data_IF_507144420370
#
_entry.id   IF_507144420370
#
_cell.length_a   1.000
_cell.length_b   1.000
_cell.length_c   1.000
_cell.angle_alpha   90.00
_cell.angle_beta   90.00
_cell.angle_gamma   90.00
#
_symmetry.space_group_name_H-M   'P 1'
#
loop_
_entity.id
_entity.type
_entity.pdbx_description
1 polymer ?
#
# COMPACT_ATOMS: atom_id res chain seq x y z
N UNK A 1 16.90 -5.07 23.80
CA UNK A 1 17.53 -5.77 22.16
C UNK A 1 17.21 -5.13 21.05
N UNK A 2 18.12 -4.63 20.00
CA UNK A 2 18.18 -4.61 19.20
C UNK A 2 17.21 -4.78 17.74
N UNK A 3 16.58 -5.18 17.15
CA UNK A 3 15.96 -5.83 16.08
C UNK A 3 16.41 -5.08 15.09
N UNK A 4 17.80 -5.43 14.81
CA UNK A 4 18.48 -4.84 13.44
C UNK A 4 18.31 -6.17 12.27
N UNK A 5 17.56 -6.54 12.52
CA UNK A 5 16.83 -7.72 11.16
C UNK A 5 16.41 -6.87 10.10
N UNK A 6 16.86 -6.76 9.14
CA UNK A 6 15.99 -6.19 7.67
C UNK A 6 14.99 -7.16 7.31
N UNK A 7 13.95 -6.80 7.73
CA UNK A 7 12.82 -7.99 7.50
C UNK A 7 12.55 -8.00 5.91
N UNK A 8 12.60 -7.07 4.81
CA UNK A 8 13.26 -7.27 3.56
C UNK A 8 14.38 -7.59 2.96
N UNK A 9 14.75 -8.99 2.58
CA UNK A 9 15.59 -9.52 1.81
C UNK A 9 15.21 -8.79 0.26
N UNK A 10 16.76 -7.99 0.14
CA UNK A 10 16.77 -7.02 -0.50
C UNK A 10 17.24 -7.96 -2.27
N UNK A 11 16.61 -8.08 -3.22
CA UNK A 11 16.96 -8.76 -4.57
C UNK A 11 18.18 -8.47 -4.93
N UNK A 12 19.21 -9.22 -5.39
CA UNK A 12 20.91 -9.66 -5.81
C UNK A 12 21.01 -10.05 -6.95
N UNK A 13 22.32 -9.60 -7.42
CA UNK A 13 22.65 -10.78 -8.48
C UNK A 13 22.04 -10.26 -9.70
N UNK A 14 22.13 -11.49 -10.88
CA UNK A 14 21.24 -11.34 -11.64
C UNK A 14 19.67 -10.64 -11.74
N UNK A 15 19.04 -11.65 -10.71
CA UNK A 15 17.49 -11.42 -10.43
C UNK A 15 17.02 -9.31 -10.18
N UNK A 16 18.28 -8.67 -9.59
CA UNK A 16 18.49 -7.23 -9.13
C UNK A 16 18.90 -6.75 -10.73
N UNK A 17 19.84 -7.33 -11.58
CA UNK A 17 20.02 -6.63 -12.87
C UNK A 17 18.42 -6.42 -13.75
N UNK A 18 18.07 -7.61 -13.51
CA UNK A 18 16.53 -7.86 -14.45
C UNK A 18 15.27 -6.89 -14.33
N UNK A 19 15.51 -6.50 -12.72
CA UNK A 19 14.46 -5.72 -12.39
C UNK A 19 14.97 -4.43 -12.49
N UNK A 20 16.15 -4.04 -12.70
CA UNK A 20 16.23 -2.60 -12.98
C UNK A 20 16.28 -2.36 -14.42
N UNK A 21 16.07 -3.59 -15.55
CA UNK A 21 15.95 -3.40 -16.88
C UNK A 21 14.48 -3.19 -16.79
N UNK A 22 13.65 -4.10 -16.41
CA UNK A 22 12.03 -3.76 -16.09
C UNK A 22 11.89 -2.60 -15.60
N UNK A 23 12.18 -1.84 -14.87
CA UNK A 23 11.98 -0.65 -14.08
C UNK A 23 12.96 0.62 -14.83
N UNK A 24 13.32 0.77 -15.88
CA UNK A 24 14.46 1.06 -16.57
C UNK A 24 15.29 2.00 -15.77
N UNK A 25 15.37 1.58 -15.05
CA UNK A 25 16.66 2.28 -13.81
C UNK A 25 18.36 1.99 -14.69
N UNK A 26 18.37 3.10 -14.61
CA UNK A 26 19.95 3.29 -15.36
C UNK A 26 20.40 3.67 -14.29
N UNK A 27 21.84 3.10 -13.63
CA UNK A 27 22.41 3.93 -12.56
C UNK A 27 23.35 4.61 -12.97
N UNK A 28 23.96 4.53 -14.14
CA UNK A 28 24.77 6.24 -14.18
C UNK A 28 23.73 7.52 -14.35
N UNK A 29 22.27 7.03 -14.24
CA UNK A 29 21.39 8.59 -14.66
C UNK A 29 20.31 8.85 -13.30
N UNK A 30 20.41 7.90 -12.38
CA UNK A 30 19.54 8.01 -11.51
C UNK A 30 19.62 8.85 -10.14
N UNK A 31 21.04 9.10 -10.04
CA UNK A 31 21.36 10.08 -9.51
C UNK A 31 20.74 11.92 -9.70
N UNK A 32 20.70 12.08 -10.96
CA UNK A 32 20.46 12.71 -11.47
C UNK A 32 19.08 13.26 -11.85
N UNK A 33 18.65 11.71 -11.81
CA UNK A 33 17.02 11.84 -11.93
C UNK A 33 16.23 12.20 -10.54
N UNK A 34 16.96 11.69 -9.47
CA UNK A 34 16.57 12.28 -8.14
C UNK A 34 17.02 13.57 -7.89
N UNK A 35 17.96 14.19 -8.05
CA UNK A 35 18.37 15.64 -8.09
C UNK A 35 17.41 16.23 -8.92
N UNK A 36 16.88 16.15 -10.36
CA UNK A 36 16.03 16.68 -10.55
C UNK A 36 14.56 16.65 -10.03
N UNK A 37 13.55 15.66 -9.55
CA UNK A 37 12.76 15.06 -8.79
C UNK A 37 12.92 16.57 -7.16
N UNK A 38 13.89 16.33 -6.90
CA UNK A 38 14.30 17.36 -6.05
C UNK A 38 14.16 18.99 -6.07
N UNK A 39 14.97 19.46 -7.48
CA UNK A 39 14.17 20.65 -7.52
C UNK A 39 13.02 20.73 -8.29
N UNK A 40 12.83 19.96 -8.70
CA UNK A 40 11.15 20.24 -9.16
C UNK A 40 10.07 20.45 -8.08
N UNK A 41 10.68 19.85 -7.04
CA UNK A 41 9.34 20.35 -5.49
C UNK A 41 9.71 21.30 -4.88
N UNK A 42 11.43 21.97 -5.10
CA UNK A 42 11.65 23.55 -4.30
C UNK A 42 10.55 24.17 -5.48
N UNK A 43 10.16 23.53 -6.54
CA UNK A 43 9.44 24.67 -7.59
C UNK A 43 7.72 24.36 -7.07
N UNK A 44 7.55 23.48 -6.20
CA UNK A 44 5.84 23.28 -6.22
C UNK A 44 5.47 24.25 -4.48
N UNK A 45 5.10 25.11 -5.09
CA UNK A 45 4.91 26.31 -3.84
C UNK A 45 3.92 25.36 -2.51
N UNK A 46 2.78 24.34 -3.18
CA UNK A 46 1.93 23.61 -2.72
C UNK A 46 2.85 22.14 -1.72
N UNK A 47 3.90 21.66 -2.32
CA UNK A 47 4.45 20.72 -1.75
C UNK A 47 5.57 20.76 -0.91
N UNK A 48 5.89 19.82 -0.04
CA UNK A 48 7.24 19.81 0.71
C UNK A 48 8.40 20.23 -0.54
N UNK A 49 9.30 21.36 -0.42
CA UNK A 49 10.28 21.89 -0.86
C UNK A 49 11.82 20.79 -0.69
N UNK A 50 11.58 20.17 0.54
CA UNK A 50 12.48 19.22 0.94
C UNK A 50 11.76 17.72 1.32
N UNK A 51 12.68 16.70 0.50
CA UNK A 51 12.32 15.16 0.98
C UNK A 51 12.93 14.31 0.96
N UNK A 52 13.11 13.13 1.78
CA UNK A 52 14.29 12.10 1.97
C UNK A 52 14.51 11.63 0.31
N UNK A 53 15.52 11.11 0.08
CA UNK A 53 16.29 10.74 -0.84
C UNK A 53 15.52 9.34 -1.28
N UNK A 54 15.61 7.78 -0.28
CA UNK A 54 15.17 6.66 -0.50
C UNK A 54 13.77 6.57 -0.92
N UNK A 55 12.91 7.80 -0.45
CA UNK A 55 11.76 7.18 -0.82
C UNK A 55 11.47 7.92 -2.43
N UNK A 56 11.98 9.31 -2.90
CA UNK A 56 12.21 9.78 -3.93
C UNK A 56 12.56 8.55 -4.62
N UNK A 57 13.86 7.80 -4.14
CA UNK A 57 13.82 6.80 -5.61
C UNK A 57 13.16 5.25 -5.79
N UNK A 58 12.45 5.24 -4.82
CA UNK A 58 11.29 4.08 -4.62
C UNK A 58 10.36 4.85 -5.37
N UNK A 59 9.82 6.28 -5.26
CA UNK A 59 9.00 6.93 -6.55
C UNK A 59 9.35 6.80 -7.77
N UNK A 60 10.77 6.83 -8.18
CA UNK A 60 11.19 7.12 -9.68
C UNK A 60 10.92 5.31 -10.14
N UNK A 61 11.43 4.36 -9.15
CA UNK A 61 11.07 2.84 -9.65
C UNK A 61 9.99 2.92 -9.83
N UNK A 62 9.30 2.49 -8.86
CA UNK A 62 7.56 2.96 -9.02
C UNK A 62 7.06 3.04 -10.53
N UNK A 63 7.73 4.19 -10.60
CA UNK A 63 6.99 4.83 -12.08
C UNK A 63 8.41 4.78 -13.32
N UNK A 64 8.97 3.45 -13.21
CA UNK A 64 10.07 2.94 -14.11
C UNK A 64 10.78 4.15 -14.83
N UNK A 65 11.12 5.49 -13.81
CA UNK A 65 12.11 6.25 -14.32
C UNK A 65 11.37 7.22 -15.25
N UNK A 66 10.34 7.35 -15.07
CA UNK A 66 9.50 8.41 -15.76
C UNK A 66 9.05 9.65 -15.05
N UNK A 67 9.95 10.55 -15.16
CA UNK A 67 9.99 12.22 -14.06
C UNK A 67 8.61 12.14 -14.35
N UNK A 68 7.90 12.53 -15.55
CA UNK A 68 6.62 13.06 -15.31
C UNK A 68 5.58 12.32 -14.34
N UNK A 69 5.58 10.50 -14.93
CA UNK A 69 4.89 9.77 -13.28
C UNK A 69 5.17 9.74 -12.28
N UNK A 70 6.44 9.83 -12.17
CA UNK A 70 6.74 10.23 -10.90
C UNK A 70 6.36 11.63 -9.94
N UNK A 71 6.73 12.86 -10.69
CA UNK A 71 5.79 14.02 -10.63
C UNK A 71 4.62 14.12 -10.07
N UNK A 72 3.75 13.14 -10.97
CA UNK A 72 2.08 12.92 -10.90
C UNK A 72 1.67 12.50 -9.08
N UNK A 73 2.43 11.24 -9.23
CA UNK A 73 2.50 10.27 -8.33
C UNK A 73 3.34 11.50 -6.99
N UNK A 74 3.81 12.08 -6.71
CA UNK A 74 4.69 12.37 -5.74
C UNK A 74 3.06 13.35 -5.26
N UNK A 75 3.25 14.49 -6.15
CA UNK A 75 2.26 15.31 -5.88
C UNK A 75 0.55 14.63 -4.82
N UNK A 76 -0.08 13.52 -5.75
CA UNK A 76 -0.50 12.80 -5.33
C UNK A 76 -0.61 12.58 -4.22
N UNK A 77 0.60 12.08 -3.93
CA UNK A 77 0.80 11.49 -2.44
C UNK A 77 0.63 12.32 -1.42
N UNK A 78 1.21 13.69 -1.74
CA UNK A 78 1.18 14.97 -0.52
C UNK A 78 -0.83 15.14 -0.67
N UNK A 79 -0.85 15.48 -1.30
CA UNK A 79 -2.04 15.82 -1.55
C UNK A 79 -3.24 14.38 -1.03
N UNK A 80 -3.38 13.13 -0.80
CA UNK A 80 -3.82 12.50 -0.22
C UNK A 80 -3.23 12.19 1.24
N UNK A 81 -2.32 12.81 1.29
CA UNK A 81 -2.02 12.69 2.87
C UNK A 81 -2.72 13.58 3.88
N UNK A 82 -2.90 15.14 2.99
CA UNK A 82 -3.79 15.95 3.64
C UNK A 82 -5.46 15.70 3.17
N UNK A 83 -5.72 15.22 2.40
CA UNK A 83 -7.42 14.87 1.49
C UNK A 83 -7.84 13.55 2.75
N UNK A 84 -6.92 12.71 3.20
CA UNK A 84 -7.15 11.37 3.94
C UNK A 84 -7.07 11.65 5.06
N UNK A 85 -6.96 12.60 6.21
CA UNK A 85 -6.62 12.51 7.92
C UNK A 85 -6.71 10.94 8.67
N UNK A 86 -7.86 10.70 8.07
CA UNK A 86 -8.51 9.13 8.64
C UNK A 86 -7.25 8.08 8.52
N UNK A 87 -6.70 8.42 7.37
CA UNK A 87 -5.33 7.47 7.11
C UNK A 87 -3.91 7.94 7.34
N UNK A 88 -3.55 9.55 7.17
CA UNK A 88 -2.37 9.71 7.54
C UNK A 88 -2.05 10.57 8.86
N UNK A 89 -2.81 10.85 9.89
CA UNK A 89 -2.84 11.28 10.91
C UNK A 89 -2.92 10.51 12.40
N UNK A 90 -2.26 10.71 13.03
CA UNK A 90 -2.24 10.32 14.54
C UNK A 90 -1.32 8.45 14.06
N UNK A 91 -0.63 8.52 13.52
CA UNK A 91 0.06 7.35 12.97
C UNK A 91 1.10 6.65 14.10
N UNK A 92 0.26 5.53 15.04
CA UNK A 92 1.35 5.37 16.30
C UNK A 92 1.36 4.06 16.53
N UNK A 93 1.71 3.19 16.17
CA UNK A 93 1.54 1.56 16.50
C UNK A 93 1.38 1.20 17.69
N UNK A 94 1.74 2.19 18.48
CA UNK A 94 2.14 1.69 20.05
C UNK A 94 0.56 2.26 21.09
N UNK A 95 -0.28 3.24 20.28
CA UNK A 95 -1.08 2.95 20.80
C UNK A 95 -2.47 2.12 20.51
N UNK A 96 -2.92 2.12 22.01
CA UNK A 96 -3.69 0.43 22.53
C UNK A 96 -4.64 0.40 21.30
N UNK A 97 -5.47 1.26 20.26
CA UNK A 97 -6.55 0.61 19.66
C UNK A 97 -5.76 0.20 18.34
N UNK A 98 -4.29 0.50 17.48
CA UNK A 98 -3.58 0.18 16.71
C UNK A 98 -3.05 -0.90 16.88
N UNK A 99 -2.59 -1.07 18.17
CA UNK A 99 -1.86 -2.56 18.42
C UNK A 99 -2.37 -3.31 19.01
N UNK A 100 -3.93 -3.07 18.98
CA UNK A 100 -5.06 -4.57 19.37
C UNK A 100 -5.33 -5.12 18.29
N UNK A 101 -5.33 -4.16 17.13
CA UNK A 101 -5.54 -4.22 15.92
C UNK A 101 -4.27 -5.57 15.33
N UNK A 102 -3.24 -4.91 15.82
CA UNK A 102 -1.69 -6.07 14.85
C UNK A 102 -1.60 -7.10 16.22
N UNK A 103 -2.09 -6.86 16.82
CA UNK A 103 -1.61 -8.07 18.28
C UNK A 103 -2.80 -9.12 17.56
N UNK A 104 -4.11 -9.09 17.51
CA UNK A 104 -4.92 -10.16 18.08
C UNK A 104 -5.89 -9.80 17.06
N UNK A 105 -6.29 -8.86 15.63
CA UNK A 105 -7.29 -9.05 14.79
C UNK A 105 -6.95 -9.51 13.46
N UNK A 106 -6.00 -8.84 12.51
CA UNK A 106 -5.46 -8.57 11.31
C UNK A 106 -4.18 -8.74 11.48
N UNK A 107 -4.01 -9.37 10.19
CA UNK A 107 -2.07 -10.05 9.72
C UNK A 107 -2.26 -9.55 8.27
N UNK A 108 -1.00 -8.63 8.36
CA UNK A 108 -0.57 -8.17 6.56
C UNK A 108 0.56 -8.00 6.33
N UNK A 109 1.39 -9.00 6.95
CA UNK A 109 3.20 -8.64 6.81
C UNK A 109 3.47 -9.25 5.03
N UNK A 110 3.97 -7.92 4.64
CA UNK A 110 5.37 -8.52 3.75
C UNK A 110 6.37 -9.52 4.04
N UNK A 111 5.94 -10.31 3.16
CA UNK A 111 7.10 -11.61 3.67
C UNK A 111 8.59 -11.17 3.29
N UNK A 112 9.46 -11.59 4.32
CA UNK A 112 10.77 -11.48 3.34
C UNK A 112 11.89 -11.31 2.42
N UNK A 113 11.27 -12.82 1.41
CA UNK A 113 11.87 -12.97 0.47
C UNK A 113 11.41 -11.94 -0.35
N UNK A 114 11.64 -12.41 -1.80
CA UNK A 114 11.01 -11.87 -3.40
C UNK A 114 11.18 -13.32 -4.57
N UNK A 115 10.02 -13.20 -5.24
CA UNK A 115 9.80 -14.27 -5.80
C UNK A 115 10.74 -14.47 -6.92
N UNK A 116 10.81 -15.63 -7.69
CA UNK A 116 12.08 -15.48 -8.75
C UNK A 116 12.10 -14.61 -10.00
N UNK A 117 10.56 -14.11 -9.89
CA UNK A 117 10.08 -12.88 -11.14
C UNK A 117 10.18 -11.99 -10.03
N UNK A 118 10.98 -11.55 -9.29
CA UNK A 118 11.21 -10.10 -8.46
C UNK A 118 10.46 -9.62 -7.41
N UNK A 119 9.32 -10.15 -7.33
CA UNK A 119 8.05 -9.66 -6.92
C UNK A 119 7.85 -9.72 -5.00
N UNK A 120 7.62 -9.04 -4.37
CA UNK A 120 6.94 -8.45 -3.34
C UNK A 120 6.11 -9.44 -2.99
N UNK A 121 5.65 -10.52 -2.14
CA UNK A 121 4.27 -10.74 -1.66
C UNK A 121 3.47 -9.92 -0.10
N UNK A 122 2.77 -9.63 -0.05
CA UNK A 122 1.99 -9.46 1.38
C UNK A 122 0.82 -10.02 0.95
N UNK A 123 0.72 -11.09 2.41
CA UNK A 123 -0.84 -11.28 2.61
C UNK A 123 -1.41 -11.15 4.01
N UNK A 124 -2.91 -10.64 3.49
CA UNK A 124 -3.31 -9.90 3.99
C UNK A 124 -4.53 -11.23 4.94
N UNK A 125 -4.68 -11.53 6.11
CA UNK A 125 -5.53 -11.97 6.66
C UNK A 125 -6.78 -11.47 8.00
N UNK A 126 -7.48 -11.66 8.12
CA UNK A 126 -7.98 -11.70 9.59
C UNK A 126 -7.66 -13.04 10.45
N UNK A 127 -7.44 -12.46 12.24
CA UNK A 127 -7.32 -13.37 12.86
C UNK A 127 -9.00 -13.57 13.62
N UNK A 128 -9.23 -12.11 14.16
CA UNK A 128 -10.68 -11.86 14.37
C UNK A 128 -11.79 -11.73 13.13
N UNK A 129 -13.03 -12.69 13.76
CA UNK A 129 -14.23 -12.78 12.80
C UNK A 129 -14.86 -11.18 13.04
N UNK A 130 -14.63 -10.24 13.82
CA UNK A 130 -15.47 -8.81 13.69
C UNK A 130 -14.41 -8.05 13.93
N UNK A 131 -14.72 -6.93 13.38
CA UNK A 131 -14.14 -5.51 13.33
C UNK A 131 -15.18 -4.39 13.22
N UNK A 132 -15.32 -3.25 13.68
CA UNK A 132 -16.22 -2.06 13.90
C UNK A 132 -15.70 -1.28 12.70
N UNK A 133 -16.11 -0.49 12.29
CA UNK A 133 -16.03 0.23 10.59
C UNK A 133 -14.75 1.08 11.32
N UNK A 134 -14.64 1.39 13.08
CA UNK A 134 -13.25 2.13 12.90
C UNK A 134 -12.35 1.45 13.08
N UNK A 135 -12.45 0.39 13.59
CA UNK A 135 -11.11 -0.45 13.47
C UNK A 135 -10.91 -1.14 11.77
N UNK A 136 -11.84 -1.01 10.74
CA UNK A 136 -11.74 -1.83 9.59
C UNK A 136 -10.94 -0.18 8.93
N UNK A 137 -11.05 1.02 9.04
CA UNK A 137 -10.76 2.13 8.72
C UNK A 137 -9.14 1.94 8.92
N UNK A 138 -8.45 1.53 10.54
CA UNK A 138 -7.72 1.75 11.54
C UNK A 138 -7.05 0.42 10.59
N UNK A 139 -7.12 -0.15 10.02
CA UNK A 139 -6.58 -1.31 8.88
C UNK A 139 -6.34 -0.80 8.03
N UNK A 140 -6.84 -0.49 7.60
CA UNK A 140 -6.48 0.33 6.01
C UNK A 140 -5.45 1.38 6.49
N UNK A 141 -5.47 2.37 7.50
CA UNK A 141 -4.24 3.04 7.99
C UNK A 141 -2.95 2.33 8.39
N UNK A 142 -2.87 1.51 8.45
CA UNK A 142 -1.86 -0.26 9.49
C UNK A 142 -1.23 -0.06 8.34
N UNK A 143 -1.77 -0.48 6.81
CA UNK A 143 -1.75 -1.59 5.67
C UNK A 143 -1.21 0.05 4.96
N UNK A 144 -0.97 1.21 5.15
CA UNK A 144 -0.43 2.21 4.57
C UNK A 144 0.70 2.96 5.18
N UNK A 145 1.02 2.36 6.76
CA UNK A 145 2.00 2.64 7.70
C UNK A 145 2.57 1.67 7.00
N UNK A 146 2.70 0.36 6.80
CA UNK A 146 3.38 -0.65 6.22
C UNK A 146 4.36 0.11 4.71
N UNK A 147 3.15 0.15 4.19
CA UNK A 147 3.58 0.88 2.78
C UNK A 147 4.30 2.34 2.71
N UNK A 148 4.37 3.09 4.11
CA UNK A 148 5.14 3.77 4.32
C UNK A 148 6.06 3.98 4.21
N UNK A 149 6.80 2.73 5.78
CA UNK A 149 7.63 2.18 5.82
C UNK A 149 8.36 1.40 4.61
N UNK A 150 8.01 0.41 3.82
CA UNK A 150 8.59 0.22 2.78
C UNK A 150 8.80 0.73 1.43
N UNK A 151 8.31 2.45 1.72
CA UNK A 151 9.17 3.42 0.87
C UNK A 151 10.56 3.21 0.62
N UNK A 152 10.90 3.12 2.55
CA UNK A 152 12.61 3.93 2.46
C UNK A 152 13.13 2.09 2.73
N UNK A 153 12.39 1.06 3.05
CA UNK A 153 13.18 -0.27 3.72
C UNK A 153 13.46 -1.45 2.35
N UNK A 154 12.18 -0.74 1.06
CA UNK A 154 13.20 -1.75 -0.10
C UNK A 154 14.15 -1.01 -1.15
N UNK A 155 14.62 -0.60 -0.85
CA UNK A 155 16.26 -0.16 -1.03
C UNK A 155 16.91 -0.57 -2.33
N UNK A 156 16.61 -1.71 -2.83
CA UNK A 156 16.93 -2.12 -4.12
C UNK A 156 15.73 -2.32 -4.75
N UNK A 157 14.49 -1.85 -5.10
CA UNK A 157 13.24 -2.21 -5.30
C UNK A 157 13.10 -3.13 -5.87
N UNK A 158 12.04 -3.66 -6.44
CA UNK A 158 11.20 -4.54 -6.54
C UNK A 158 10.54 -4.00 -8.01
N UNK A 159 10.68 -5.97 -8.71
CA UNK A 159 9.64 -5.93 -10.13
C UNK A 159 7.83 -5.78 -9.96
N UNK A 160 7.34 -5.72 -9.15
CA UNK A 160 5.73 -5.28 -8.59
C UNK A 160 5.98 -6.10 -6.98
N UNK A 161 4.32 -6.04 -6.72
CA UNK A 161 3.74 -6.69 -5.50
C UNK A 161 2.56 -7.73 -6.14
N UNK A 162 2.77 -8.56 -5.26
CA UNK A 162 1.90 -9.78 -5.16
C UNK A 162 0.87 -9.51 -3.95
N UNK A 163 -0.77 -9.30 -4.12
CA UNK A 163 -1.41 -9.30 -2.35
C UNK A 163 -1.99 -10.69 -2.23
N UNK A 164 -1.95 -11.54 -1.39
CA UNK A 164 -2.60 -12.83 -1.14
C UNK A 164 -3.64 -12.09 -0.01
N UNK A 165 -4.64 -12.33 -0.17
CA UNK A 165 -6.09 -11.92 0.70
C UNK A 165 -6.83 -13.27 0.66
N UNK A 166 -6.70 -13.81 2.24
CA UNK A 166 -7.23 -14.64 2.87
C UNK A 166 -8.52 -14.55 3.65
N UNK A 167 -9.65 -14.96 2.80
CA UNK A 167 -10.76 -14.94 3.01
C UNK A 167 -11.65 -15.73 4.09
N UNK A 168 -10.91 -16.19 4.44
CA UNK A 168 -11.71 -17.56 5.61
C UNK A 168 -12.26 -17.13 6.77
N UNK A 169 -12.14 -15.91 7.15
CA UNK A 169 -12.88 -15.21 8.47
C UNK A 169 -13.94 -14.32 7.74
N UNK A 170 -13.86 -13.77 6.23
CA UNK A 170 -14.82 -12.93 6.12
C UNK A 170 -16.46 -13.10 5.87
N UNK A 171 -17.01 -12.57 7.06
CA UNK A 171 -18.11 -12.55 7.48
C UNK A 171 -19.26 -11.51 6.60
N UNK A 172 -20.63 -11.71 6.97
CA UNK A 172 -21.36 -10.67 6.72
C UNK A 172 -21.23 -9.39 7.76
N UNK A 173 -20.93 -10.16 9.38
CA UNK A 173 -21.38 -8.12 9.82
C UNK A 173 -19.63 -7.49 9.05
N UNK A 174 -18.81 -7.75 8.84
CA UNK A 174 -17.84 -7.45 7.86
C UNK A 174 -17.86 -6.40 6.85
N UNK A 175 -18.80 -7.12 5.80
CA UNK A 175 -18.63 -6.85 4.88
C UNK A 175 -19.93 -5.55 4.72
N UNK A 176 -20.98 -5.50 5.83
CA UNK A 176 -22.00 -4.80 6.12
C UNK A 176 -21.60 -3.47 6.75
N UNK A 177 -20.54 -3.35 7.40
CA UNK A 177 -19.66 -2.11 7.97
C UNK A 177 -18.58 -1.71 6.65
N UNK A 178 -18.56 -2.10 5.94
CA UNK A 178 -17.50 -1.57 4.89
C UNK A 178 -18.66 -0.27 4.43
N UNK A 179 -16.82 1.02 4.43
CA UNK A 179 -17.63 2.28 3.88
C UNK A 179 -17.32 1.96 2.61
N UNK A 180 -18.22 2.34 1.30
CA UNK A 180 -18.27 2.94 0.23
C UNK A 180 -16.71 4.11 0.25
N UNK A 181 -17.24 5.08 0.83
CA UNK A 181 -16.04 6.08 0.30
C UNK A 181 -14.60 5.94 1.16
N UNK A 182 -14.93 4.99 2.55
CA UNK A 182 -13.76 4.87 3.20
C UNK A 182 -12.75 4.00 1.84
N UNK A 183 -13.55 2.76 1.59
CA UNK A 183 -12.73 2.54 0.55
C UNK A 183 -12.15 2.50 -0.78
N UNK A 184 -13.11 3.71 -1.64
CA UNK A 184 -13.04 4.84 -2.27
C UNK A 184 -11.56 5.48 -2.40
N UNK A 185 -11.47 5.89 -1.23
CA UNK A 185 -10.48 6.87 -0.84
C UNK A 185 -9.30 5.73 -0.08
N UNK A 186 -9.18 4.92 0.10
CA UNK A 186 -8.02 4.11 -0.09
C UNK A 186 -7.84 3.31 -1.10
N UNK A 187 -8.39 3.07 -2.01
CA UNK A 187 -8.10 2.25 -3.93
C UNK A 187 -7.67 3.63 -4.10
N UNK A 188 -7.69 5.16 -4.08
CA UNK A 188 -7.30 6.17 -4.73
C UNK A 188 -5.57 6.42 -4.35
N UNK A 189 -5.76 6.10 -3.04
CA UNK A 189 -4.29 6.19 -2.02
C UNK A 189 -3.51 5.39 -3.01
N UNK A 190 -3.61 3.70 -3.08
CA UNK A 190 -3.18 3.06 -3.67
C UNK A 190 -2.63 3.05 -5.18
N UNK A 191 -3.46 3.34 -5.37
CA UNK A 191 -3.41 3.27 -7.46
C UNK A 191 -2.81 4.51 -7.75
N UNK A 192 -2.90 5.66 -7.07
CA UNK A 192 -2.77 6.97 -7.85
C UNK A 192 -1.60 7.23 -7.07
N UNK A 193 -1.50 7.46 -5.64
CA UNK A 193 -0.39 8.39 -4.65
C UNK A 193 0.39 7.27 -4.65
N UNK A 194 0.29 6.08 -3.91
CA UNK A 194 1.87 5.12 -3.81
C UNK A 194 2.53 4.92 -5.36
N UNK A 195 3.86 4.41 -4.99
CA UNK A 195 4.52 4.41 -5.86
C UNK A 195 4.62 2.17 -6.51
N UNK A 196 3.36 1.90 -6.05
CA UNK A 196 3.44 0.07 -6.27
C UNK A 196 2.59 -0.06 -7.71
N UNK A 197 3.77 -1.18 -7.68
CA UNK A 197 3.18 -1.97 -9.26
C UNK A 197 2.30 -3.14 -8.68
N UNK A 198 1.78 -3.10 -8.72
CA UNK A 198 0.00 -4.25 -7.93
C UNK A 198 0.34 -5.03 -9.19
N UNK A 199 0.80 -6.45 -9.45
CA UNK A 199 0.86 -7.23 -10.50
C UNK A 199 0.26 -7.96 -10.43
N UNK A 200 -0.43 -8.58 -9.05
CA UNK A 200 -1.25 -9.89 -8.85
C UNK A 200 -1.89 -9.92 -7.39
N UNK A 201 -3.39 -9.59 -7.31
CA UNK A 201 -4.03 -10.10 -6.38
C UNK A 201 -4.90 -11.68 -6.03
N UNK A 202 -4.65 -12.58 -5.49
CA UNK A 202 -4.86 -14.15 -5.25
C UNK A 202 -5.44 -13.87 -4.09
N UNK A 203 -6.68 -14.83 -3.97
CA UNK A 203 -8.24 -14.71 -3.34
C UNK A 203 -8.20 -16.20 -2.71
N UNK A 204 -7.69 -16.37 -1.38
CA UNK A 204 -8.05 -17.92 -1.15
C UNK A 204 -8.54 -18.04 -0.03
N UNK A 205 -8.82 -19.10 0.18
CA UNK A 205 -10.36 -19.60 1.99
C UNK A 205 -11.49 -19.05 1.49
N UNK A 206 -12.13 -19.16 0.52
CA UNK A 206 -12.81 -18.72 -0.54
C UNK A 206 -14.41 -19.14 0.09
N UNK A 207 -15.77 -18.30 0.39
CA UNK A 207 -16.77 -18.66 0.67
C UNK A 207 -18.06 -17.50 -0.72
N UNK A 208 -18.60 -18.25 -0.45
CA UNK A 208 -19.96 -17.07 -1.51
C UNK A 208 -20.28 -15.78 -1.39
N UNK A 209 -19.52 -15.60 -0.24
CA UNK A 209 -19.06 -13.65 0.20
C UNK A 209 -17.78 -13.41 -0.61
N UNK A 210 -17.18 -13.98 -1.20
CA UNK A 210 -16.06 -13.18 -1.60
C UNK A 210 -16.80 -12.78 -2.84
N UNK A 211 -17.20 -13.02 -3.08
CA UNK A 211 -18.27 -13.19 -4.82
C UNK A 211 -18.69 -11.14 -4.38
N UNK A 212 -19.52 -10.87 -3.12
CA UNK A 212 -20.08 -9.80 -3.02
C UNK A 212 -18.88 -8.91 -2.56
N UNK A 213 -18.18 -9.19 -2.15
CA UNK A 213 -16.80 -8.37 -1.51
C UNK A 213 -16.76 -7.93 -2.50
N UNK A 214 -16.33 -8.77 -3.87
CA UNK A 214 -15.06 -8.17 -5.19
C UNK A 214 -16.34 -7.22 -5.65
N UNK A 215 -17.61 -7.96 -6.08
CA UNK A 215 -18.09 -6.90 -6.62
C UNK A 215 -18.30 -5.35 -5.95
N UNK A 216 -18.48 -5.69 -4.79
CA UNK A 216 -17.90 -4.21 -3.26
C UNK A 216 -17.49 -3.50 -4.13
N UNK A 217 -16.18 -3.64 -4.40
CA UNK A 217 -14.32 -3.06 -4.33
C UNK A 217 -14.43 -2.94 -5.38
N UNK A 218 -15.18 -3.63 -6.62
CA UNK A 218 -14.38 -3.74 -8.17
C UNK A 218 -14.68 -2.45 -9.01
N UNK A 219 -15.97 -1.84 -8.48
CA UNK A 219 -15.82 0.20 -9.13
C UNK A 219 -15.02 0.59 -8.53
N UNK A 220 -14.38 0.14 -7.64
CA UNK A 220 -13.34 1.57 -6.96
C UNK A 220 -11.95 1.26 -7.31
N UNK A 221 -11.70 -0.16 -8.61
CA UNK A 221 -10.94 -0.44 -9.11
C UNK A 221 -10.31 -0.35 -10.56
N UNK A 222 -9.42 0.41 -10.95
CA UNK A 222 -8.75 0.30 -12.59
C UNK A 222 -9.31 -0.72 -13.11
N UNK A 223 -9.43 -0.28 -14.52
CA UNK A 223 -9.47 -1.81 -15.83
C UNK A 223 -8.06 -3.23 -15.85
N UNK A 224 -7.00 -2.52 -15.37
CA UNK A 224 -5.93 -3.21 -14.98
C UNK A 224 -5.56 -4.20 -13.75
N UNK A 225 -6.12 -3.31 -12.71
CA UNK A 225 -6.10 -4.15 -11.53
C UNK A 225 -7.27 -4.98 -10.87
N UNK A 226 -8.56 -4.96 -12.15
CA UNK A 226 -9.64 -6.42 -12.30
C UNK A 226 -9.28 -7.08 -12.89
N UNK A 227 -8.54 -7.10 -14.34
CA UNK A 227 -7.97 -8.56 -14.72
C UNK A 227 -6.98 -8.65 -13.87
N UNK A 228 -6.55 -8.56 -12.96
CA UNK A 228 -5.61 -8.94 -12.10
C UNK A 228 -5.85 -9.88 -10.92
N UNK A 229 -6.99 -9.91 -10.32
CA UNK A 229 -7.73 -10.65 -9.94
C UNK A 229 -7.96 -12.36 -9.85
N UNK A 230 -7.27 -13.10 -8.87
CA UNK A 230 -7.48 -14.49 -9.22
C UNK A 230 -8.27 -14.72 -7.83
N UNK A 231 -9.25 -15.25 -8.07
CA UNK A 231 -9.73 -16.76 -6.74
C UNK A 231 -9.53 -18.05 -6.67
N UNK A 232 -8.95 -18.48 -6.26
CA UNK A 232 -8.02 -19.95 -6.06
C UNK A 232 -9.20 -20.70 -5.12
N UNK A 233 -9.79 -21.93 -5.57
CA UNK A 233 -10.19 -22.93 -4.79
C UNK A 233 -9.55 -23.87 -3.55
N UNK A 234 -8.46 -23.85 -3.69
CA UNK A 234 -7.47 -24.58 -2.68
C UNK A 234 -6.39 -23.74 -2.64
N UNK A 235 -5.65 -23.38 -1.57
CA UNK A 235 -4.36 -23.02 -1.19
C UNK A 235 -3.56 -23.16 -1.92
N UNK A 236 -3.13 -24.23 -2.44
CA UNK A 236 -2.32 -25.31 -2.74
C UNK A 236 -2.29 -24.03 -4.91
N UNK A 237 -3.17 -23.42 -4.75
CA UNK A 237 -3.52 -23.27 -6.03
C UNK A 237 -1.98 -21.63 -6.24
N UNK A 238 -2.02 -21.32 -4.86
CA UNK A 238 -0.98 -20.15 -5.01
C UNK A 238 0.63 -21.02 -5.40
N UNK A 239 0.83 -21.94 -5.46
CA UNK A 239 2.28 -22.61 -5.46
C UNK A 239 2.25 -22.43 -7.07
N UNK A 240 1.41 -22.10 -8.15
CA UNK A 240 1.63 -21.34 -9.61
C UNK A 240 1.93 -20.29 -9.78
N UNK A 241 1.85 -19.27 -8.74
CA UNK A 241 2.45 -18.19 -8.64
C UNK A 241 3.40 -17.46 -7.58
N UNK A 242 3.30 -18.10 -6.65
CA UNK A 242 4.39 -17.98 -5.45
C UNK A 242 4.87 -19.55 -4.98
N UNK A 243 6.73 -19.62 -5.09
CA UNK A 243 7.12 -21.09 -4.67
C UNK A 243 6.66 -21.17 -3.52
N UNK A 244 5.95 -22.30 -3.00
CA UNK A 244 6.05 -22.92 -1.59
C UNK A 244 6.91 -22.53 -0.74
N UNK A 245 7.95 -23.07 -0.60
CA UNK A 245 8.90 -22.39 0.17
C UNK A 245 8.88 -20.94 1.00
N UNK A 246 8.14 -20.62 0.15
CA UNK A 246 8.57 -18.85 0.16
C UNK A 246 6.74 -18.40 0.88
N UNK A 247 6.20 -19.45 1.17
CA UNK A 247 4.57 -18.47 1.83
C UNK A 247 4.98 -19.29 3.25
N UNK A 248 4.41 -18.93 4.57
CA UNK A 248 4.21 -18.68 5.83
C UNK A 248 3.55 -20.41 5.48
N UNK A 249 3.59 -20.56 7.44
CA UNK A 249 3.49 -22.27 7.62
C UNK A 249 2.12 -22.77 7.56
N UNK A 250 0.95 -22.00 7.75
CA UNK A 250 -0.49 -21.80 7.39
C UNK A 250 -0.65 -21.97 5.95
N UNK A 251 0.32 -21.71 4.87
CA UNK A 251 -0.09 -22.02 3.66
C UNK A 251 0.70 -22.71 3.03
N UNK A 252 1.31 -23.68 4.10
CA UNK A 252 2.37 -25.20 3.35
C UNK A 252 3.67 -24.63 3.10
N UNK A 253 4.11 -23.28 3.56
CA UNK A 253 5.57 -22.78 3.15
C UNK A 253 6.53 -22.68 4.51
N UNK A 254 7.75 -22.43 3.88
CA UNK A 254 8.86 -22.75 5.17
C UNK A 254 9.07 -20.97 5.60
N UNK A 255 8.36 -19.86 5.28
CA UNK A 255 9.22 -18.87 5.89
C UNK A 255 8.37 -18.41 7.19
N UNK A 256 8.66 -19.05 7.99
CA UNK A 256 7.95 -18.79 9.43
C UNK A 256 6.10 -18.69 9.38
N UNK A 257 5.79 -18.84 10.92
CA UNK A 257 4.38 -18.33 11.02
C UNK A 257 4.03 -17.07 10.40
N UNK A 258 2.76 -16.56 10.16
CA UNK A 258 2.07 -15.46 10.05
C UNK A 258 1.93 -14.45 10.95
N UNK A 259 1.93 -14.94 12.39
CA UNK A 259 2.16 -14.82 13.47
C UNK A 259 3.45 -14.07 13.79
N UNK A 260 4.24 -14.77 14.09
CA UNK A 260 5.77 -14.64 13.92
C UNK A 260 6.17 -13.00 12.73
N UNK A 261 5.76 -13.21 11.80
CA UNK A 261 5.74 -11.92 10.93
C UNK A 261 4.82 -11.15 10.99
N UNK A 262 4.12 -11.28 11.65
CA UNK A 262 3.07 -10.02 12.10
C UNK A 262 3.78 -8.99 13.06
N UNK A 263 4.74 -10.04 13.71
CA UNK A 263 4.99 -9.28 15.18
C UNK A 263 6.02 -8.45 14.97
N UNK A 264 7.09 -9.08 13.77
CA UNK A 264 8.05 -8.51 13.67
C UNK A 264 7.41 -7.04 13.10
N UNK A 265 6.83 -6.92 12.39
CA UNK A 265 6.22 -5.80 11.38
C UNK A 265 5.40 -4.86 12.19
N UNK A 266 4.52 -4.92 13.20
CA UNK A 266 4.25 -4.79 14.38
C UNK A 266 5.81 -4.00 15.20
N UNK A 267 6.66 -4.29 15.47
CA UNK A 267 7.90 -4.08 16.19
C UNK A 267 8.37 -2.92 15.64
N UNK A 268 8.36 -3.35 14.05
CA UNK A 268 9.11 -2.10 13.26
C UNK A 268 8.22 -0.85 12.78
N UNK A 269 7.03 -0.86 13.25
CA UNK A 269 6.37 -0.24 12.65
C UNK A 269 6.01 0.99 14.12
N UNK A 270 6.53 0.00 15.48
CA UNK A 270 6.99 1.09 16.67
C UNK A 270 8.02 1.39 16.97
N UNK A 271 9.30 0.98 16.26
CA UNK A 271 10.55 1.63 15.95
C UNK A 271 10.25 2.92 14.73
N UNK A 272 9.59 3.20 14.21
CA UNK A 272 9.12 3.73 13.32
C UNK A 272 8.41 5.20 13.98
N UNK A 273 7.51 5.11 15.24
CA UNK A 273 6.69 6.02 15.84
C UNK A 273 7.50 7.48 15.38
N UNK A 274 8.66 7.93 16.01
CA UNK A 274 9.40 9.14 15.90
C UNK A 274 9.39 9.93 14.34
N UNK A 275 9.50 8.65 13.39
CA UNK A 275 9.41 9.16 11.92
C UNK A 275 8.22 9.38 11.85
N UNK A 276 7.13 8.51 12.33
CA UNK A 276 5.62 9.03 11.57
C UNK A 276 5.36 10.12 12.69
N UNK A 277 5.39 10.35 13.31
CA UNK A 277 4.93 11.78 13.98
C UNK A 277 5.68 13.34 13.12
N UNK A 278 7.10 12.90 12.74
CA UNK A 278 7.63 13.77 12.07
C UNK A 278 7.07 13.86 10.58
N UNK A 279 6.36 12.89 9.94
CA UNK A 279 5.36 12.79 8.56
C UNK A 279 4.07 13.19 8.80
N UNK A 280 3.27 13.51 10.14
CA UNK A 280 2.07 14.07 10.01
C UNK A 280 2.19 15.50 9.64
N UNK A 281 3.09 16.48 9.31
CA UNK A 281 2.93 17.39 8.63
C UNK A 281 3.86 17.71 7.58
N UNK A 282 4.11 16.60 7.17
CA UNK A 282 4.85 16.36 5.66
C UNK A 282 3.24 16.19 4.51
N UNK A 283 2.79 16.93 4.09
CA UNK A 283 1.44 17.24 3.29
C UNK A 283 1.48 17.93 2.20
N UNK A 284 0.60 18.19 1.00
CA UNK A 284 0.53 19.23 0.22
C UNK A 284 -0.45 19.99 1.34
N UNK A 285 0.06 21.35 0.64
CA UNK A 285 -0.96 22.91 1.16
C UNK A 285 -1.49 23.29 -0.45
N UNK A 286 -2.74 22.59 -0.16
CA UNK A 286 -3.69 23.53 -1.64
C UNK A 286 -4.02 24.84 -1.38
N UNK A 287 -4.02 25.46 -0.86
CA UNK A 287 -3.86 26.96 -0.94
C UNK A 287 -2.74 27.58 -1.56
N UNK A 288 -1.75 26.59 -1.49
CA UNK A 288 -0.95 27.30 -2.22
C UNK A 288 -0.41 26.44 -4.06
N UNK A 289 -1.39 25.91 -4.36
CA UNK A 289 -1.15 25.37 -5.62
C UNK A 289 -1.47 26.02 -6.75
N UNK A 290 -0.30 26.35 -7.42
CA UNK A 290 -0.97 26.99 -9.12
C UNK A 290 -1.41 26.75 -9.65
N UNK A 291 -2.60 27.30 -9.84
CA UNK A 291 -3.88 26.87 -10.89
C UNK A 291 -5.26 26.58 -9.73
N UNK A 292 -5.62 25.31 -10.31
CA UNK A 292 -6.79 25.29 -9.69
C UNK A 292 -6.39 24.17 -8.10
N UNK A 293 -6.69 24.31 -7.25
CA UNK A 293 -6.75 23.78 -5.75
C UNK A 293 -7.68 21.90 -6.39
N UNK A 294 -7.07 21.77 -5.74
CA UNK A 294 -7.67 19.61 -5.93
C UNK A 294 -9.20 19.71 -5.02
N UNK A 295 -10.01 19.72 -5.37
CA UNK A 295 -11.19 19.99 -5.53
C UNK A 295 -11.50 18.40 -4.84
N UNK A 296 -11.67 18.02 -3.41
CA UNK A 296 -11.88 16.73 -3.00
C UNK A 296 -12.95 16.12 -2.88
N UNK A 297 -14.11 16.83 -3.63
CA UNK A 297 -15.37 16.08 -3.64
C UNK A 297 -15.34 16.02 -5.38
N UNK A 298 -14.58 16.21 -6.38
CA UNK A 298 -14.34 15.91 -7.46
C UNK A 298 -13.89 14.60 -7.46
N UNK A 299 -12.15 14.59 -6.85
CA UNK A 299 -11.45 13.59 -6.37
C UNK A 299 -11.86 12.52 -5.97
N UNK A 300 -12.96 12.12 -5.01
CA UNK A 300 -13.63 11.35 -4.19
C UNK A 300 -15.22 11.42 -5.17
N UNK A 301 -15.12 12.03 -5.90
CA UNK A 301 -16.50 11.99 -6.46
C UNK A 301 -17.74 11.90 -6.00
N UNK A 302 -17.69 13.06 -5.11
CA UNK A 302 -19.18 13.54 -4.08
C UNK A 302 -20.09 14.23 -4.55
N UNK A 303 -19.75 14.76 -5.63
CA UNK A 303 -20.10 16.23 -6.59
C UNK A 303 -21.57 15.22 -7.23
N UNK A 304 -21.55 14.17 -7.11
CA UNK A 304 -22.75 13.22 -8.25
C UNK A 304 -24.49 13.03 -7.29
N UNK A 305 -24.16 13.20 -6.16
CA UNK A 305 -25.36 12.67 -5.66
C UNK A 305 -26.64 13.69 -5.73
N UNK A 306 -26.38 15.63 -5.50
CA UNK A 306 -27.40 15.87 -5.94
C UNK A 306 -27.75 16.98 -7.10
N UNK A 307 -28.80 16.43 -8.03
CA UNK A 307 -29.20 16.98 -8.93
C UNK A 307 -30.49 17.73 -8.32
N UNK A 308 -31.10 18.62 -8.21
CA UNK A 308 -31.99 19.16 -7.72
C UNK A 308 -32.78 18.68 -8.67
N UNK A 309 -33.52 18.10 -8.77
CA UNK A 309 -34.75 18.29 -9.25
C UNK A 309 -35.54 19.98 -9.37
N UNK A 310 -35.52 20.63 -10.47
CA UNK A 310 -36.25 21.69 -10.92
C UNK A 310 -37.45 20.75 -11.51
N UNK A 311 -38.72 20.77 -10.39
CA UNK A 311 -40.25 21.18 -10.38
C UNK A 311 -40.06 22.14 -11.44
N UNK A 312 -40.49 22.09 -12.75
CA UNK A 312 -41.67 23.25 -13.34
C UNK A 312 -43.17 23.28 -12.24
#
# INVERSE_FOLDING_TARGET
>A
MKLKQELLEQPSGELWKSIRVELKEDVSTRDRDVATIREWLKKQPHLPDDWEVPPIMTFLRGSSFSLEKCKRKLDMYFTMRAACPEFFTNRDATRPDLDEIMSNKIQGPPLPGVTPNGRRVTICRGVHPDLNSQQITDTLKLALMIGDVRLTEEREGVAGDIYVLDAAILGPSMLAKLSAATIKKFMICVQEAYPIKLKEVHIVNTSPLVERFVNFVKPFLKEKIRKRIYIHREVKDLYKYIPQEMLPTEYGGQCGSMATLQEQWKLKLQEYREWFKRQDSIIANESLRPGRPTNYDELFGIDGSFRQLSID
#
